data_IF_173512751584
#
_entry.id   IF_173512751584
#
_cell.length_a   1.000
_cell.length_b   1.000
_cell.length_c   1.000
_cell.angle_alpha   90.00
_cell.angle_beta   90.00
_cell.angle_gamma   90.00
#
_symmetry.space_group_name_H-M   'P 1'
#
loop_
_entity.id
_entity.type
_entity.pdbx_description
1 polymer ?
#
# COMPACT_ATOMS: atom_id res chain seq x y z
N UNK A 1 8.01 -9.61 25.20
CA UNK A 1 8.41 -8.50 24.76
C UNK A 1 9.24 -8.56 23.67
N UNK A 2 8.83 -8.49 22.16
CA UNK A 2 9.63 -8.53 21.07
C UNK A 2 10.68 -7.64 20.93
N UNK A 3 11.93 -8.50 20.16
CA UNK A 3 12.84 -7.68 19.77
C UNK A 3 12.66 -6.25 19.09
N UNK A 4 11.72 -6.61 18.12
CA UNK A 4 11.37 -5.10 17.29
C UNK A 4 10.49 -3.85 17.68
N UNK A 5 10.11 -4.48 19.12
CA UNK A 5 9.59 -3.06 20.19
C UNK A 5 10.79 -2.39 21.01
N UNK A 6 12.48 -2.96 20.74
CA UNK A 6 13.72 -2.44 21.29
C UNK A 6 14.33 -1.52 20.29
N UNK A 7 13.89 -1.31 18.84
CA UNK A 7 14.40 -0.71 18.12
C UNK A 7 14.28 0.38 18.08
N UNK A 8 14.82 1.65 17.39
CA UNK A 8 14.14 3.11 17.92
C UNK A 8 13.46 3.11 16.53
N UNK A 9 12.63 4.11 16.42
CA UNK A 9 11.34 4.33 15.81
C UNK A 9 11.89 4.69 14.22
N UNK A 10 13.39 5.95 14.67
CA UNK A 10 13.87 6.39 12.99
C UNK A 10 14.39 4.53 12.41
N UNK A 11 15.09 4.04 12.68
CA UNK A 11 15.60 2.79 12.31
C UNK A 11 14.31 1.66 11.51
N UNK A 12 13.14 1.70 12.66
CA UNK A 12 12.53 0.92 11.44
C UNK A 12 11.54 1.32 10.54
N UNK A 13 11.65 2.89 10.29
CA UNK A 13 11.35 3.40 9.43
C UNK A 13 12.07 3.67 7.99
N UNK A 14 13.73 3.50 8.21
CA UNK A 14 14.32 3.30 7.11
C UNK A 14 14.53 1.96 6.47
N UNK A 15 13.90 1.22 7.87
CA UNK A 15 13.93 -0.41 7.11
C UNK A 15 13.06 -0.74 6.12
N UNK A 16 11.68 -0.31 6.34
CA UNK A 16 10.55 -0.65 5.95
C UNK A 16 10.36 0.33 4.21
N UNK A 17 11.17 1.75 4.64
CA UNK A 17 11.28 2.11 3.73
C UNK A 17 12.51 1.39 2.34
N UNK A 18 13.47 1.05 3.55
CA UNK A 18 14.55 -0.30 1.70
C UNK A 18 13.71 -1.14 1.85
N UNK A 19 13.18 -1.94 2.49
CA UNK A 19 11.79 -2.69 1.84
C UNK A 19 11.06 -2.73 1.18
N UNK A 20 10.33 -1.09 1.36
CA UNK A 20 9.28 -1.03 0.33
C UNK A 20 10.03 -0.81 -1.29
N UNK A 21 11.49 -0.01 -1.08
CA UNK A 21 11.86 0.26 -2.60
C UNK A 21 12.26 -1.24 -3.06
N UNK A 22 12.03 -2.36 -2.83
CA UNK A 22 12.54 -3.44 -3.52
C UNK A 22 11.17 -3.87 -4.39
N UNK A 23 10.16 -3.43 -3.69
CA UNK A 23 8.55 -4.02 -4.17
C UNK A 23 8.51 -3.70 -5.84
N UNK A 24 8.86 -2.80 -6.27
CA UNK A 24 8.60 -2.25 -7.79
C UNK A 24 9.57 -3.10 -8.56
N UNK A 25 10.85 -3.21 -8.19
CA UNK A 25 11.59 -4.30 -8.74
C UNK A 25 11.36 -5.27 -9.53
N UNK A 26 10.75 -6.41 -7.88
CA UNK A 26 9.85 -7.49 -7.86
C UNK A 26 8.93 -7.42 -8.97
N UNK A 27 7.85 -6.46 -8.39
CA UNK A 27 6.52 -6.67 -9.59
C UNK A 27 7.16 -6.74 -11.01
N UNK A 28 7.76 -6.01 -11.30
CA UNK A 28 8.60 -5.96 -12.67
C UNK A 28 9.30 -6.85 -13.37
N UNK A 29 9.76 -7.77 -12.49
CA UNK A 29 10.43 -9.04 -13.08
C UNK A 29 10.36 -10.19 -13.30
N UNK A 30 8.14 -10.00 -12.92
CA UNK A 30 7.11 -11.58 -12.82
C UNK A 30 7.20 -11.48 -14.81
N UNK A 31 7.71 -12.50 -15.15
CA UNK A 31 7.65 -13.30 -16.49
C UNK A 31 6.16 -13.92 -16.64
N UNK A 32 5.63 -13.51 -17.89
CA UNK A 32 4.36 -14.19 -18.46
C UNK A 32 2.77 -14.01 -17.84
N UNK A 33 2.74 -13.35 -16.19
CA UNK A 33 1.82 -13.29 -15.33
C UNK A 33 0.81 -12.06 -15.74
N UNK A 34 -0.31 -12.46 -15.68
CA UNK A 34 -0.93 -11.19 -15.92
C UNK A 34 -1.17 -10.66 -14.43
N UNK A 35 -1.65 -9.07 -14.53
CA UNK A 35 -1.81 -8.07 -13.57
C UNK A 35 -2.46 -8.88 -12.26
N UNK A 36 -3.52 -9.37 -12.63
CA UNK A 36 -4.75 -9.81 -11.63
C UNK A 36 -4.10 -11.56 -10.58
N UNK A 37 -3.00 -12.11 -11.66
CA UNK A 37 -2.21 -13.25 -10.84
C UNK A 37 -1.34 -12.42 -9.87
N UNK A 38 -0.65 -11.15 -10.51
CA UNK A 38 0.48 -10.81 -9.45
C UNK A 38 -0.19 -10.28 -8.49
N UNK A 39 -1.37 -9.84 -8.38
CA UNK A 39 -2.13 -8.99 -7.27
C UNK A 39 -2.02 -9.99 -6.49
N UNK A 40 -3.36 -11.56 -6.87
CA UNK A 40 -3.60 -12.50 -6.22
C UNK A 40 -2.44 -13.28 -5.35
N UNK A 41 -1.13 -13.71 -6.15
CA UNK A 41 -0.35 -14.07 -5.22
C UNK A 41 0.78 -13.28 -4.19
N UNK A 42 0.97 -11.38 -4.57
CA UNK A 42 1.52 -10.79 -4.11
C UNK A 42 0.46 -10.60 -2.86
N UNK A 43 -0.50 -11.01 -2.70
CA UNK A 43 -2.07 -10.30 -1.71
C UNK A 43 -2.03 -11.25 -0.65
N UNK A 44 -1.66 -12.58 -1.11
CA UNK A 44 -1.61 -14.16 -0.61
C UNK A 44 -1.05 -14.31 0.43
N UNK A 45 0.47 -13.61 -0.05
CA UNK A 45 1.97 -13.98 0.72
C UNK A 45 2.04 -12.46 1.69
N UNK A 46 1.62 -11.58 1.22
CA UNK A 46 1.28 -10.33 2.25
C UNK A 46 0.32 -11.24 3.29
N UNK A 47 -1.05 -11.51 3.17
CA UNK A 47 -2.17 -11.81 4.10
C UNK A 47 -1.16 -12.49 4.81
N UNK A 48 -0.38 -13.57 4.58
CA UNK A 48 0.11 -14.25 5.31
C UNK A 48 1.14 -14.20 6.30
N UNK A 49 1.89 -12.93 5.93
CA UNK A 49 3.09 -12.46 6.74
C UNK A 49 2.55 -11.65 7.73
N UNK A 50 1.83 -10.40 7.36
CA UNK A 50 0.73 -10.32 8.50
C UNK A 50 0.22 -10.89 9.20
N UNK A 51 -0.76 -11.78 8.99
CA UNK A 51 -1.32 -13.25 10.11
C UNK A 51 0.06 -13.59 10.65
N UNK A 52 1.07 -14.27 10.25
CA UNK A 52 1.63 -14.93 11.06
C UNK A 52 2.85 -13.42 12.41
N UNK A 53 2.65 -12.20 11.69
CA UNK A 53 3.31 -10.99 12.46
C UNK A 53 1.74 -11.10 13.51
N UNK A 54 0.70 -11.22 13.43
CA UNK A 54 -0.14 -10.78 14.51
C UNK A 54 -0.33 -12.44 15.17
N UNK A 55 -0.53 -13.44 14.68
CA UNK A 55 -0.34 -14.55 15.86
C UNK A 55 1.02 -14.44 16.62
N UNK A 56 1.96 -14.24 16.24
CA UNK A 56 3.15 -14.24 16.94
C UNK A 56 3.02 -12.80 18.10
N UNK A 57 2.60 -12.01 17.50
CA UNK A 57 2.30 -10.28 18.50
C UNK A 57 1.54 -10.70 19.37
N UNK A 58 0.06 -11.26 19.31
CA UNK A 58 -1.11 -11.25 19.79
C UNK A 58 -1.23 -12.29 20.82
N UNK A 59 -0.59 -13.75 20.12
CA UNK A 59 -0.42 -15.06 20.08
C UNK A 59 -2.18 -15.51 20.42
N UNK A 60 -2.79 -16.01 22.36
CA UNK A 60 -4.55 -16.13 22.32
C UNK A 60 -5.60 -14.97 21.58
N UNK A 61 -4.65 -14.05 22.06
CA UNK A 61 -5.67 -12.54 21.60
C UNK A 61 -5.84 -11.98 20.40
N UNK A 62 -4.97 -12.87 19.40
CA UNK A 62 -5.35 -12.31 17.84
C UNK A 62 -6.64 -12.20 17.46
N UNK A 63 -7.61 -13.11 17.80
CA UNK A 63 -9.35 -12.88 17.52
C UNK A 63 -9.56 -11.52 17.98
N UNK A 64 -9.14 -11.53 19.69
CA UNK A 64 -9.60 -9.87 20.04
C UNK A 64 -9.14 -8.32 19.76
N UNK A 65 -8.03 -8.89 19.05
CA UNK A 65 -7.16 -8.08 17.89
C UNK A 65 -8.14 -7.28 16.94
N UNK A 66 -8.63 -8.78 15.99
CA UNK A 66 -9.78 -8.16 14.75
C UNK A 66 -11.02 -8.01 15.66
N UNK A 67 -11.46 -8.16 16.73
CA UNK A 67 -12.85 -7.88 17.10
C UNK A 67 -12.53 -6.00 17.28
N UNK A 68 -11.19 -5.90 17.98
CA UNK A 68 -10.90 -4.72 18.85
C UNK A 68 -10.72 -3.68 17.64
N UNK A 69 -10.26 -4.13 16.80
CA UNK A 69 -10.11 -2.96 15.37
C UNK A 69 -11.58 -2.74 14.81
N UNK A 70 -12.47 -3.46 14.86
CA UNK A 70 -13.96 -3.23 14.82
C UNK A 70 -13.95 -2.24 12.77
N UNK A 71 -15.49 -1.71 12.82
CA UNK A 71 -15.33 -1.03 12.07
C UNK A 71 -14.46 -0.30 11.74
N UNK A 72 -13.64 0.54 12.37
CA UNK A 72 -12.49 1.83 11.50
C UNK A 72 -11.22 0.04 10.91
N UNK A 73 -11.02 -0.43 11.18
CA UNK A 73 -10.00 -1.80 10.85
C UNK A 73 -10.89 -2.18 9.56
N UNK A 74 -11.70 -2.48 9.21
CA UNK A 74 -12.90 -3.26 8.56
C UNK A 74 -12.77 -2.06 7.16
N UNK A 75 -12.92 -0.81 7.11
CA UNK A 75 -12.89 0.28 6.86
C UNK A 75 -11.74 0.24 6.24
N UNK A 76 -11.23 1.04 6.85
CA UNK A 76 -9.09 1.27 6.78
C UNK A 76 -8.95 -0.06 5.80
N UNK A 77 -8.94 -1.33 5.98
CA UNK A 77 -8.32 -2.25 5.26
C UNK A 77 -9.20 -2.14 3.88
N UNK A 78 -10.49 -2.21 3.58
CA UNK A 78 -11.10 -2.08 2.91
C UNK A 78 -10.98 -1.05 1.73
N UNK A 79 -10.47 0.03 2.50
CA UNK A 79 -9.83 1.29 1.55
C UNK A 79 -8.93 0.98 1.16
N UNK A 80 -8.16 0.46 1.82
CA UNK A 80 -6.42 -0.17 1.52
C UNK A 80 -5.93 -1.11 0.55
N UNK A 81 -7.55 -1.81 0.13
CA UNK A 81 -7.08 -2.64 -0.74
C UNK A 81 -7.41 -2.64 -2.05
N UNK A 82 -7.89 -1.18 -2.25
CA UNK A 82 -8.00 -0.73 -3.53
C UNK A 82 -6.72 0.18 -3.82
N UNK A 83 -5.75 0.53 -3.07
CA UNK A 83 -4.39 1.08 -3.07
C UNK A 83 -3.50 0.44 -3.63
N UNK A 84 -3.92 -1.31 -3.09
CA UNK A 84 -2.98 -2.46 -3.45
C UNK A 84 -3.43 -2.07 -4.51
N UNK A 85 -4.66 -2.51 -5.43
CA UNK A 85 -4.95 -2.59 -6.55
C UNK A 85 -4.53 -1.60 -7.30
N UNK A 86 -4.53 -0.64 -7.38
CA UNK A 86 -4.01 0.69 -8.03
C UNK A 86 -2.57 0.41 -8.17
N UNK A 87 -1.39 0.59 -6.78
CA UNK A 87 -0.64 0.12 -7.10
C UNK A 87 -0.26 -0.92 -8.49
N UNK A 88 -0.78 -1.99 -8.07
CA UNK A 88 -0.06 -3.50 -8.85
C UNK A 88 -0.52 -3.15 -10.44
N UNK A 89 -1.79 -2.39 -10.24
CA UNK A 89 -1.94 -1.92 -11.93
C UNK A 89 -1.38 -0.57 -12.39
N UNK A 90 -0.40 0.18 -11.71
CA UNK A 90 0.40 1.15 -11.90
C UNK A 90 1.73 0.60 -12.29
N UNK A 91 2.41 -0.71 -11.66
CA UNK A 91 3.11 -0.88 -11.73
C UNK A 91 2.98 -1.92 -13.11
N UNK A 92 2.32 -2.57 -13.53
CA UNK A 92 2.20 -2.98 -14.49
C UNK A 92 2.08 -2.41 -15.93
N UNK A 93 1.37 -1.36 -16.06
CA UNK A 93 1.06 -0.69 -16.85
C UNK A 93 1.76 0.76 -17.37
N UNK A 94 2.80 1.12 -16.14
CA UNK A 94 3.77 2.45 -16.43
C UNK A 94 5.00 2.31 -15.81
N UNK A 95 6.02 3.18 -15.56
CA UNK A 95 7.38 2.89 -14.99
C UNK A 95 7.36 2.67 -13.65
N UNK A 96 7.99 2.26 -12.99
CA UNK A 96 8.65 1.89 -11.12
C UNK A 96 8.74 3.33 -10.89
N UNK A 97 9.36 4.27 -11.44
CA UNK A 97 9.74 5.98 -11.56
C UNK A 97 8.11 6.69 -11.09
N UNK A 98 7.78 6.54 -12.35
CA UNK A 98 6.14 7.19 -12.76
C UNK A 98 5.39 7.15 -11.02
N UNK A 99 5.30 5.52 -10.81
CA UNK A 99 4.91 5.01 -9.65
C UNK A 99 4.85 5.27 -8.51
N UNK A 100 6.25 5.34 -8.31
CA UNK A 100 6.63 5.84 -7.12
C UNK A 100 6.55 7.18 -6.73
N UNK A 101 6.88 8.23 -7.73
CA UNK A 101 6.82 9.94 -7.47
C UNK A 101 5.55 9.62 -7.73
N UNK A 102 4.39 9.46 -8.04
CA UNK A 102 3.13 9.73 -7.81
C UNK A 102 2.93 8.95 -6.15
N UNK A 103 2.95 8.13 -5.70
CA UNK A 103 3.31 7.58 -4.21
C UNK A 103 3.49 8.18 -3.68
N UNK A 104 4.49 8.98 -3.97
CA UNK A 104 5.24 10.17 -2.77
C UNK A 104 4.43 11.44 -2.56
N UNK A 105 3.74 11.43 -3.62
CA UNK A 105 2.63 12.53 -3.23
C UNK A 105 1.40 12.65 -2.00
N UNK A 106 1.27 11.14 -1.48
CA UNK A 106 0.76 10.55 0.02
C UNK A 106 1.20 12.08 0.93
N UNK A 107 1.90 12.13 0.88
CA UNK A 107 2.00 13.58 2.10
C UNK A 107 1.20 14.70 1.48
N UNK A 108 1.02 15.20 0.21
CA UNK A 108 0.02 16.01 -0.27
C UNK A 108 -1.72 15.72 0.50
N UNK A 109 -2.04 14.43 0.16
CA UNK A 109 -3.10 13.70 0.49
C UNK A 109 -3.40 13.87 2.04
N UNK A 110 -2.20 13.55 2.50
CA UNK A 110 -2.33 13.68 3.96
C UNK A 110 -2.82 14.76 4.41
N UNK A 111 -2.11 15.93 3.94
CA UNK A 111 -2.13 17.28 4.72
C UNK A 111 -3.56 17.99 3.97
N UNK A 112 -3.86 17.48 2.47
CA UNK A 112 -5.22 17.85 2.60
C UNK A 112 -6.66 17.05 3.39
N UNK A 113 -6.21 16.28 3.51
CA UNK A 113 -7.10 15.08 4.22
C UNK A 113 -7.18 15.58 5.49
N UNK A 114 -6.12 15.50 6.19
CA UNK A 114 -5.42 16.03 7.39
C UNK A 114 -6.26 17.80 7.98
N UNK A 115 -6.69 18.64 6.91
CA UNK A 115 -7.27 20.00 6.92
C UNK A 115 -8.54 19.34 6.99
N UNK A 116 -9.21 18.76 5.86
CA UNK A 116 -10.68 18.59 6.05
C UNK A 116 -11.45 18.01 7.26
N UNK A 117 -10.58 16.62 7.22
CA UNK A 117 -11.32 15.48 8.61
C UNK A 117 -10.77 16.33 9.88
N UNK A 118 -9.78 16.42 9.93
CA UNK A 118 -9.27 16.73 11.20
C UNK A 118 -8.91 18.37 11.96
N UNK A 119 -9.36 19.15 10.61
CA UNK A 119 -9.30 20.60 10.95
C UNK A 119 -7.86 21.08 11.47
N UNK A 120 -6.81 20.06 10.42
CA UNK A 120 -5.47 20.66 10.82
C UNK A 120 -4.98 21.62 9.84
N UNK A 121 -4.41 22.50 10.30
CA UNK A 121 -4.21 24.04 9.81
C UNK A 121 -2.84 23.97 8.67
N UNK A 122 -2.72 23.85 7.60
CA UNK A 122 -1.54 23.80 6.66
C UNK A 122 -0.94 25.36 6.56
N UNK A 123 0.41 25.06 6.59
CA UNK A 123 1.04 25.98 6.88
C UNK A 123 1.34 26.66 6.09
N UNK A 124 2.22 27.79 5.43
CA UNK A 124 2.94 28.53 3.97
C UNK A 124 3.83 27.45 3.49
N UNK A 125 4.50 27.16 4.48
CA UNK A 125 5.70 25.64 4.47
C UNK A 125 5.13 24.40 3.76
N UNK A 126 4.03 23.82 4.52
CA UNK A 126 3.55 22.63 3.64
C UNK A 126 2.95 23.01 2.36
N UNK A 127 1.90 24.63 2.16
CA UNK A 127 1.71 24.27 1.12
C UNK A 127 2.57 24.84 -0.66
N UNK A 128 3.89 25.14 -0.18
CA UNK A 128 5.26 25.85 -0.88
C UNK A 128 5.55 24.34 -1.06
N UNK A 129 5.70 23.67 0.24
CA UNK A 129 5.85 22.09 -0.46
C UNK A 129 5.00 21.02 -1.23
N UNK A 130 3.96 21.23 -1.47
CA UNK A 130 2.90 20.64 -1.87
C UNK A 130 2.66 21.50 -3.65
N UNK A 131 3.12 22.40 -3.71
CA UNK A 131 2.99 22.98 -4.74
C UNK A 131 4.15 22.88 -5.77
N UNK A 132 5.04 22.38 -5.53
CA UNK A 132 6.35 22.28 -6.03
C UNK A 132 6.69 20.80 -5.90
N UNK A 133 6.04 19.95 -5.40
CA UNK A 133 6.15 18.40 -5.37
C UNK A 133 5.03 18.05 -7.19
N UNK A 134 3.82 18.68 -6.99
CA UNK A 134 2.67 18.52 -7.86
C UNK A 134 3.62 19.19 -9.07
N UNK A 135 4.22 20.12 -8.85
CA UNK A 135 5.07 20.42 -10.45
C UNK A 135 6.21 19.87 -10.57
N UNK A 136 6.91 19.09 -9.99
CA UNK A 136 7.75 17.86 -10.00
C UNK A 136 6.64 16.69 -11.09
N UNK A 137 5.60 16.30 -10.09
CA UNK A 137 5.06 15.02 -10.74
C UNK A 137 4.25 15.28 -12.10
N UNK A 138 4.07 16.26 -12.38
CA UNK A 138 3.70 17.22 -13.90
C UNK A 138 4.63 17.05 -15.07
N UNK A 139 5.72 17.41 -14.71
CA UNK A 139 6.82 17.66 -15.17
C UNK A 139 7.18 16.23 -15.78
N UNK A 140 6.89 15.58 -15.44
CA UNK A 140 7.17 13.79 -15.03
C UNK A 140 6.53 13.27 -15.57
N UNK A 141 5.05 13.54 -15.33
CA UNK A 141 3.72 12.72 -15.90
C UNK A 141 3.23 13.23 -17.34
N UNK A 142 3.90 14.46 -17.42
CA UNK A 142 4.07 15.07 -18.96
C UNK A 142 4.28 14.45 -19.82
N UNK A 143 5.40 13.82 -20.09
CA UNK A 143 5.89 13.09 -20.61
C UNK A 143 5.72 11.86 -21.25
N UNK A 144 4.80 11.15 -20.40
CA UNK A 144 4.32 10.44 -20.44
C UNK A 144 3.18 9.70 -20.89
N UNK A 145 2.67 10.62 -22.14
CA UNK A 145 1.22 10.50 -22.74
C UNK A 145 0.68 9.20 -23.37
N UNK A 146 1.17 8.06 -23.42
CA UNK A 146 0.95 6.66 -24.14
C UNK A 146 -0.35 6.41 -23.48
N UNK A 147 -1.49 6.26 -24.09
CA UNK A 147 -2.80 5.54 -23.45
C UNK A 147 -2.83 4.89 -22.43
N UNK A 148 -1.61 3.60 -22.71
CA UNK A 148 -1.27 2.41 -21.49
C UNK A 148 -0.19 3.29 -20.31
N UNK A 149 0.33 4.26 -20.65
CA UNK A 149 0.91 4.63 -19.58
C UNK A 149 0.63 5.70 -18.29
N UNK A 150 -0.94 6.14 -19.21
CA UNK A 150 -1.61 7.65 -18.49
C UNK A 150 -2.53 6.43 -17.65
N UNK A 151 -3.30 5.33 -17.89
CA UNK A 151 -3.84 4.91 -17.02
C UNK A 151 -3.37 4.21 -16.35
N UNK A 152 -2.12 3.64 -16.16
CA UNK A 152 -1.27 3.48 -15.03
C UNK A 152 -0.88 4.36 -14.02
N UNK A 153 -0.30 5.89 -15.01
CA UNK A 153 -0.18 6.96 -13.98
C UNK A 153 -1.39 6.95 -13.11
N UNK A 154 -2.44 7.62 -13.41
CA UNK A 154 -3.96 7.58 -12.91
C UNK A 154 -4.52 6.81 -11.84
N UNK A 155 -4.33 5.11 -12.31
CA UNK A 155 -3.85 4.24 -10.96
C UNK A 155 -3.38 4.41 -10.02
N UNK A 156 -2.16 4.87 -10.27
CA UNK A 156 -1.10 5.07 -9.27
C UNK A 156 -1.48 6.24 -8.01
N UNK A 157 -2.11 7.25 -8.43
CA UNK A 157 -2.93 7.49 -7.29
C UNK A 157 -3.96 7.16 -6.78
N UNK A 158 -4.09 6.00 -6.53
CA UNK A 158 -5.35 5.38 -5.49
C UNK A 158 -4.73 4.92 -4.28
N UNK A 159 -2.95 4.87 -4.48
CA UNK A 159 -2.38 4.35 -3.31
C UNK A 159 -2.15 5.26 -2.37
N UNK A 160 -1.65 6.91 -2.61
CA UNK A 160 -1.80 7.89 -2.01
C UNK A 160 -2.87 8.26 -1.38
N UNK A 161 -4.12 8.18 -1.88
CA UNK A 161 -5.06 8.88 -1.48
C UNK A 161 -5.44 7.45 0.01
N UNK A 162 -5.87 5.92 -0.72
CA UNK A 162 -6.05 5.05 0.42
C UNK A 162 -5.22 4.92 1.77
N UNK A 163 -3.82 5.23 1.44
CA UNK A 163 -3.27 5.25 2.28
C UNK A 163 -3.44 6.63 3.04
N UNK A 164 -3.61 7.76 2.44
CA UNK A 164 -3.90 9.20 3.45
C UNK A 164 -5.31 8.68 4.19
N UNK A 165 -6.37 8.29 3.58
CA UNK A 165 -7.35 7.49 4.39
C UNK A 165 -7.42 6.87 5.43
N UNK A 166 -6.04 6.01 4.99
CA UNK A 166 -6.11 4.96 6.26
C UNK A 166 -5.11 5.68 7.80
N UNK A 167 -4.51 6.63 7.44
CA UNK A 167 -4.33 7.74 8.32
C UNK A 167 -4.68 8.74 9.35
N UNK A 168 -5.86 8.88 8.16
CA UNK A 168 -7.14 9.54 9.10
C UNK A 168 -7.81 9.32 10.00
N UNK A 169 -8.01 7.43 9.29
CA UNK A 169 -9.04 6.86 10.15
C UNK A 169 -8.00 6.44 11.99
N UNK A 170 -6.75 6.02 11.16
CA UNK A 170 -6.01 5.77 12.48
C UNK A 170 -5.47 6.57 13.50
N UNK A 171 -5.61 8.43 13.19
CA UNK A 171 -5.84 9.41 14.05
C UNK A 171 -6.80 9.58 14.52
N UNK A 172 -8.11 9.79 14.10
CA UNK A 172 -9.74 9.66 14.31
C UNK A 172 -10.08 8.64 15.39
N UNK A 173 -9.22 7.45 15.61
CA UNK A 173 -9.21 6.46 16.69
C UNK A 173 -7.92 6.25 17.49
N UNK A 174 -7.45 6.92 17.82
CA UNK A 174 -5.94 6.57 18.24
C UNK A 174 -6.03 5.59 19.57
N UNK A 175 -6.80 5.04 19.67
CA UNK A 175 -6.84 4.00 21.15
C UNK A 175 -7.37 2.70 19.87
N UNK A 176 -7.56 2.43 18.75
CA UNK A 176 -7.61 1.25 18.56
C UNK A 176 -6.71 0.54 17.51
N UNK A 177 -6.05 -0.44 17.72
CA UNK A 177 -4.97 -0.99 17.07
C UNK A 177 -5.53 -1.18 15.50
N UNK A 178 -4.86 -0.89 14.33
CA UNK A 178 -5.10 -0.52 12.79
C UNK A 178 -4.05 -1.89 12.21
N UNK A 179 -3.34 -2.85 12.69
CA UNK A 179 -2.50 -3.73 12.61
C UNK A 179 -3.46 -4.67 11.79
N UNK A 180 -4.54 -5.21 12.25
CA UNK A 180 -5.36 -6.19 11.81
C UNK A 180 -6.14 -5.56 10.22
N UNK A 181 -6.00 -3.98 10.37
CA UNK A 181 -6.35 -3.86 8.86
C UNK A 181 -5.89 -3.92 7.84
N UNK A 182 -4.28 -4.05 7.98
CA UNK A 182 -3.52 -4.48 7.07
C UNK A 182 -3.71 -6.10 6.41
N UNK A 183 -3.99 -6.80 7.95
CA UNK A 183 -4.48 -8.33 7.18
C UNK A 183 -5.94 -8.36 6.23
N UNK A 184 -6.87 -7.23 6.79
CA UNK A 184 -8.00 -6.92 5.89
C UNK A 184 -7.89 -6.88 4.52
N UNK A 185 -6.45 -5.44 4.53
CA UNK A 185 -6.34 -5.01 3.06
C UNK A 185 -5.70 -6.16 2.02
N UNK A 186 -5.03 -7.66 3.00
CA UNK A 186 -4.20 -8.02 2.23
C UNK A 186 -5.30 -9.33 0.99
N UNK A 187 -6.52 -9.87 2.40
CA UNK A 187 -7.15 -10.46 1.75
C UNK A 187 -8.27 -9.55 0.69
N UNK A 188 -8.50 -8.49 1.00
CA UNK A 188 -9.49 -7.98 0.26
C UNK A 188 -9.25 -8.29 -1.44
N UNK A 189 -7.55 -7.67 -1.28
CA UNK A 189 -7.05 -7.46 -2.63
C UNK A 189 -6.81 -9.12 -3.10
N UNK A 190 -6.40 -9.80 -2.50
CA UNK A 190 -6.15 -11.34 -2.87
C UNK A 190 -7.78 -11.83 -3.43
N UNK A 191 -9.00 -11.49 -2.80
CA UNK A 191 -10.17 -11.72 -3.00
C UNK A 191 -10.42 -10.96 -4.61
N UNK A 192 -10.29 -9.87 -4.85
CA UNK A 192 -10.11 -9.05 -5.95
C UNK A 192 -9.23 -9.80 -6.81
N UNK A 193 -8.38 -9.88 -6.99
CA UNK A 193 -7.48 -10.86 -7.80
C UNK A 193 -7.83 -12.45 -7.79
N UNK A 194 -8.02 -13.18 -7.34
CA UNK A 194 -8.53 -14.16 -7.39
C UNK A 194 -10.23 -13.96 -8.53
N UNK A 195 -11.06 -13.48 -7.88
CA UNK A 195 -12.50 -12.94 -8.55
C UNK A 195 -11.48 -13.25 -10.57
N UNK A 196 -10.64 -11.67 -10.66
CA UNK A 196 -10.36 -10.89 -12.20
C UNK A 196 -9.48 -12.13 -12.72
N UNK A 197 -8.70 -12.88 -12.06
CA UNK A 197 -8.04 -14.04 -12.63
C UNK A 197 -8.82 -15.24 -13.57
N UNK A 198 -8.19 -14.98 -14.63
CA UNK A 198 -8.96 -16.27 -15.55
C UNK A 198 -8.05 -17.48 -15.11
N UNK A 199 -7.06 -17.43 -14.83
CA UNK A 199 -6.15 -18.35 -14.63
C UNK A 199 -5.10 -18.20 -13.28
N UNK A 200 -4.97 -19.06 -12.38
CA UNK A 200 -4.29 -18.56 -10.89
C UNK A 200 -2.98 -18.93 -10.55
N UNK A 201 -2.73 -20.77 -11.52
CA UNK A 201 -1.57 -20.64 -11.47
C UNK A 201 -0.74 -20.05 -12.65
N UNK A 202 0.70 -19.94 -12.19
CA UNK A 202 1.65 -19.18 -12.55
C UNK A 202 3.07 -20.11 -12.54
N UNK A 203 4.01 -19.47 -13.31
CA UNK A 203 5.40 -20.33 -13.33
C UNK A 203 6.00 -20.74 -11.27
N UNK A 204 6.62 -21.16 -11.35
CA UNK A 204 7.70 -21.35 -9.78
C UNK A 204 8.35 -20.27 -9.76
N UNK A 205 9.23 -19.63 -10.45
CA UNK A 205 9.82 -18.78 -10.96
C UNK A 205 8.14 -17.34 -10.27
N UNK A 206 7.69 -16.97 -10.91
CA UNK A 206 6.67 -16.03 -10.47
C UNK A 206 5.89 -16.41 -9.08
N UNK A 207 6.11 -17.32 -8.75
CA UNK A 207 5.36 -17.90 -7.29
C UNK A 207 6.38 -17.39 -6.03
N UNK A 208 8.06 -17.35 -6.20
CA UNK A 208 8.97 -16.96 -5.50
C UNK A 208 8.98 -15.45 -5.95
N UNK A 209 8.53 -14.73 -6.39
CA UNK A 209 8.51 -13.23 -6.76
C UNK A 209 6.88 -13.00 -5.79
N UNK A 210 6.10 -13.35 -6.07
CA UNK A 210 4.85 -13.17 -5.40
C UNK A 210 5.38 -12.91 -3.49
N UNK A 211 5.85 -14.33 -3.23
CA UNK A 211 6.48 -14.50 -2.14
C UNK A 211 7.33 -13.25 -1.39
N UNK A 212 8.46 -12.89 -2.08
CA UNK A 212 8.84 -11.53 -2.29
C UNK A 212 8.12 -10.57 -1.98
N UNK A 213 7.49 -10.31 -2.83
CA UNK A 213 6.36 -8.91 -3.17
C UNK A 213 6.06 -8.95 -2.16
N UNK A 214 5.45 -10.02 -1.47
CA UNK A 214 4.24 -10.12 -0.24
C UNK A 214 4.91 -9.92 1.31
N UNK A 215 6.49 -10.22 1.14
CA UNK A 215 7.08 -10.11 2.47
C UNK A 215 7.73 -9.05 2.80
N UNK A 216 8.16 -8.80 1.49
CA UNK A 216 8.54 -7.21 1.26
C UNK A 216 7.58 -5.95 1.48
#
# INVERSE_FOLDING_TARGET
>A
MNLITKLPGPLLIFLGALSLSFGGLIVKSFEGSTLWQILFWRSMFFSLTVLTFLILTYKKNTIKAFLESGVPGLIGGTVLSFGFCGYVFAMYNTTVANTNFIISLQILFLAIFGYFFLKEKITTLTLTSIILAMSGVLLMVGNSLTPGELSGNLAAFSMPITFAVLIIIVRKFPKVDMVPAQFIAGISSCIIGYVLSTKIMISNHDIFLGFLAGFF
#
